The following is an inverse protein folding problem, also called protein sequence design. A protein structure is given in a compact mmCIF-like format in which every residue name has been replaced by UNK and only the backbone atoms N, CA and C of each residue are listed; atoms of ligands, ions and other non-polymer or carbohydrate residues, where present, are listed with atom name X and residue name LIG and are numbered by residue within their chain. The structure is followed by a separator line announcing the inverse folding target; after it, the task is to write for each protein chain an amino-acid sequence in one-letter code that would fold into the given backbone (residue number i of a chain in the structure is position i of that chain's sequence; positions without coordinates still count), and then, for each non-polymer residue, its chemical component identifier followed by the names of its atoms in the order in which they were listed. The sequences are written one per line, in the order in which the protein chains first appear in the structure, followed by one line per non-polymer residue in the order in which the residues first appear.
data_IF_188560326863
#
_entry.id   IF_188560326863
#
_cell.length_a   1.000
_cell.length_b   1.000
_cell.length_c   1.000
_cell.angle_alpha   90.00
_cell.angle_beta   90.00
_cell.angle_gamma   90.00
#
_symmetry.space_group_name_H-M   'P 1'
#
loop_
_entity.id
_entity.type
_entity.pdbx_description
1 polymer ?
#
# COMPACT_ATOMS: atom_id res chain seq x y z
N UNK A 1 -9.72 -1.22 -14.81
CA UNK A 1 -11.11 -1.33 -14.12
C UNK A 1 -12.69 -0.99 -14.82
N UNK A 2 -12.24 0.36 -14.57
CA UNK A 2 -13.39 1.43 -15.34
C UNK A 2 -13.46 1.44 -16.24
N UNK A 3 -12.39 1.07 -17.23
CA UNK A 3 -12.14 0.91 -18.14
C UNK A 3 -12.91 -0.72 -19.04
N UNK A 4 -12.59 -1.29 -18.60
CA UNK A 4 -13.61 -2.56 -18.63
C UNK A 4 -15.32 -2.16 -18.81
N UNK A 5 -16.14 -1.64 -17.89
CA UNK A 5 -17.58 -1.79 -18.02
C UNK A 5 -17.89 -0.92 -18.92
N UNK A 6 -17.40 0.01 -19.52
CA UNK A 6 -17.32 0.94 -20.56
C UNK A 6 -17.53 0.57 -21.82
N UNK A 7 -16.38 -0.39 -21.74
CA UNK A 7 -15.60 -1.08 -23.00
C UNK A 7 -15.44 -2.49 -23.45
N UNK A 8 -16.64 -2.87 -22.49
CA UNK A 8 -16.70 -4.55 -23.17
C UNK A 8 -16.50 -5.08 -24.24
N UNK A 9 -17.50 -4.05 -25.44
CA UNK A 9 -17.20 -4.50 -26.44
C UNK A 9 -16.21 -4.11 -27.22
N UNK A 10 -15.39 -3.86 -26.82
CA UNK A 10 -13.85 -3.78 -27.66
C UNK A 10 -12.69 -4.94 -27.27
N UNK A 11 -13.27 -6.07 -26.35
CA UNK A 11 -12.75 -7.02 -26.17
C UNK A 11 -13.60 -8.35 -27.05
N UNK A 12 -12.38 -8.77 -27.50
CA UNK A 12 -12.88 -10.33 -28.49
C UNK A 12 -13.66 -11.34 -27.51
N UNK A 13 -12.81 -11.74 -26.10
CA UNK A 13 -12.94 -12.26 -25.04
C UNK A 13 -13.23 -11.78 -23.98
N UNK A 14 -13.94 -12.17 -23.62
CA UNK A 14 -14.20 -12.04 -21.93
C UNK A 14 -14.32 -13.18 -20.77
N UNK A 15 -13.42 -12.94 -19.89
CA UNK A 15 -13.51 -14.74 -19.07
C UNK A 15 -14.97 -14.44 -18.39
N UNK A 16 -15.22 -15.90 -17.85
CA UNK A 16 -16.38 -15.80 -16.96
C UNK A 16 -16.14 -15.82 -15.46
N UNK A 17 -17.28 -14.97 -14.81
CA UNK A 17 -16.77 -14.61 -13.39
C UNK A 17 -16.34 -16.23 -12.90
N UNK A 18 -16.75 -17.44 -12.78
CA UNK A 18 -16.15 -18.43 -12.33
C UNK A 18 -14.73 -18.45 -12.77
N UNK A 19 -14.27 -18.57 -14.23
CA UNK A 19 -12.48 -18.76 -13.88
C UNK A 19 -12.04 -16.77 -13.20
N UNK A 20 -12.33 -15.79 -13.44
CA UNK A 20 -11.77 -15.07 -13.05
C UNK A 20 -11.69 -15.09 -11.36
N UNK A 21 -12.88 -15.91 -10.40
CA UNK A 21 -12.66 -16.36 -9.30
C UNK A 21 -11.51 -17.26 -9.15
N UNK A 22 -11.23 -18.31 -9.80
CA UNK A 22 -10.24 -19.28 -10.07
C UNK A 22 -9.21 -18.50 -9.82
N UNK A 23 -8.59 -17.57 -11.11
CA UNK A 23 -7.62 -16.70 -11.59
C UNK A 23 -7.05 -15.94 -10.55
N UNK A 24 -8.12 -15.06 -9.91
CA UNK A 24 -7.74 -14.10 -8.76
C UNK A 24 -7.60 -14.68 -7.45
N UNK A 25 -7.93 -15.88 -6.72
CA UNK A 25 -7.62 -16.66 -5.83
C UNK A 25 -8.57 -16.02 -4.64
N UNK A 26 -9.47 -15.05 -5.05
CA UNK A 26 -10.37 -14.23 -4.32
C UNK A 26 -12.14 -15.19 -3.68
N UNK A 27 -11.50 -15.22 -2.34
CA UNK A 27 -13.24 -15.72 -2.36
C UNK A 27 -14.02 -14.65 -2.17
N UNK A 28 -14.82 -14.17 -3.12
CA UNK A 28 -15.91 -13.29 -3.26
C UNK A 28 -16.65 -13.43 -2.13
N UNK A 29 -17.30 -12.32 -1.33
CA UNK A 29 -18.42 -12.32 -0.86
C UNK A 29 -19.37 -12.64 -1.88
N UNK A 30 -20.11 -13.75 -1.26
CA UNK A 30 -21.04 -14.42 -2.39
C UNK A 30 -22.37 -13.63 -2.99
N UNK A 31 -22.06 -13.62 -4.24
CA UNK A 31 -23.00 -12.72 -5.16
C UNK A 31 -22.42 -11.36 -5.60
N UNK A 32 -21.04 -10.87 -4.86
CA UNK A 32 -20.43 -9.92 -5.24
C UNK A 32 -19.82 -11.00 -7.06
N UNK A 33 -20.44 -9.37 -7.71
CA UNK A 33 -19.44 -9.55 -9.47
C UNK A 33 -17.64 -9.28 -9.36
N UNK A 34 -17.01 -10.17 -9.62
CA UNK A 34 -15.66 -10.00 -9.72
C UNK A 34 -15.42 -9.27 -10.84
N UNK A 35 -14.74 -8.06 -10.85
CA UNK A 35 -14.28 -7.10 -12.00
C UNK A 35 -13.60 -8.00 -13.20
N UNK A 36 -12.93 -8.12 -14.12
CA UNK A 36 -12.42 -8.94 -15.28
C UNK A 36 -11.67 -7.77 -14.74
N UNK A 37 -10.19 -8.52 -14.91
CA UNK A 37 -8.85 -8.24 -14.94
C UNK A 37 -8.27 -9.07 -16.36
N UNK A 38 -8.01 -8.12 -16.76
CA UNK A 38 -7.58 -8.42 -18.49
C UNK A 38 -6.71 -8.78 -18.52
N UNK A 39 -5.26 -8.23 -17.76
CA UNK A 39 -3.83 -8.19 -17.27
C UNK A 39 -3.95 -9.61 -16.70
N UNK A 40 -4.54 -9.95 -15.80
CA UNK A 40 -4.14 -11.43 -15.43
C UNK A 40 -4.69 -12.60 -16.31
N UNK A 41 -6.18 -11.75 -16.76
CA UNK A 41 -7.06 -13.30 -18.14
C UNK A 41 -5.74 -13.27 -19.21
N UNK A 42 -4.99 -12.30 -20.07
CA UNK A 42 -4.25 -12.37 -20.80
C UNK A 42 -2.87 -13.57 -20.48
N UNK A 43 -2.70 -13.22 -19.14
CA UNK A 43 -1.37 -14.32 -18.30
C UNK A 43 -1.77 -15.40 -18.43
N UNK A 44 -3.28 -16.01 -18.07
CA UNK A 44 -3.57 -17.07 -17.64
C UNK A 44 -3.87 -17.45 -19.45
N UNK A 45 -4.33 -17.02 -20.03
CA UNK A 45 -4.58 -17.45 -21.57
C UNK A 45 -3.12 -17.67 -21.64
N UNK A 46 -1.90 -17.33 -21.70
CA UNK A 46 -0.55 -17.21 -22.41
C UNK A 46 0.11 -18.71 -21.55
N UNK A 47 -0.55 -19.02 -20.46
CA UNK A 47 0.30 -19.56 -19.51
C UNK A 47 -0.49 -20.86 -18.99
N UNK A 48 -1.69 -20.96 -18.82
CA UNK A 48 -3.04 -21.19 -18.37
C UNK A 48 -2.46 -21.36 -16.65
N UNK A 49 -2.52 -22.42 -15.50
CA UNK A 49 -2.18 -22.43 -14.34
C UNK A 49 -0.96 -22.20 -13.55
N UNK A 50 0.28 -22.67 -14.77
CA UNK A 50 1.31 -21.49 -14.11
C UNK A 50 1.65 -20.19 -14.20
N UNK A 51 0.53 -19.33 -15.04
CA UNK A 51 0.40 -18.32 -15.20
C UNK A 51 1.04 -16.98 -13.86
N UNK A 52 0.88 -17.81 -12.77
CA UNK A 52 1.82 -16.94 -11.67
C UNK A 52 2.88 -17.14 -11.49
N UNK A 53 3.72 -18.13 -11.79
CA UNK A 53 4.93 -18.63 -11.62
C UNK A 53 5.40 -17.87 -12.95
N UNK A 54 5.06 -17.98 -13.95
CA UNK A 54 5.94 -17.22 -15.47
C UNK A 54 5.51 -16.41 -15.56
N UNK A 55 4.78 -15.36 -14.78
CA UNK A 55 4.91 -14.00 -14.60
C UNK A 55 5.86 -13.41 -13.58
N UNK A 56 5.82 -13.72 -12.78
CA UNK A 56 6.91 -13.31 -11.95
C UNK A 56 8.41 -13.41 -12.02
N UNK A 57 7.98 -14.38 -12.99
CA UNK A 57 9.55 -14.65 -13.27
C UNK A 57 10.01 -14.03 -14.82
N UNK A 58 9.20 -14.16 -15.66
CA UNK A 58 9.16 -12.48 -16.62
C UNK A 58 9.51 -11.35 -16.00
N UNK A 59 8.45 -10.89 -15.45
CA UNK A 59 8.82 -9.22 -14.14
C UNK A 59 10.67 -8.99 -13.99
N UNK A 60 10.77 -10.14 -13.07
CA UNK A 60 12.37 -10.04 -13.15
C UNK A 60 13.06 -9.73 -14.19
N UNK A 61 12.66 -10.94 -15.64
CA UNK A 61 13.83 -10.92 -16.64
C UNK A 61 13.59 -10.02 -17.28
N UNK A 62 12.61 -8.97 -17.38
CA UNK A 62 12.29 -7.88 -18.44
C UNK A 62 12.61 -6.58 -17.43
N UNK A 63 12.50 -6.65 -15.88
CA UNK A 63 13.63 -5.07 -15.33
C UNK A 63 15.10 -5.16 -15.16
N UNK A 64 15.48 -6.47 -15.46
CA UNK A 64 17.11 -6.93 -15.82
C UNK A 64 17.13 -6.64 -16.97
N UNK A 65 16.49 -6.82 -18.23
CA UNK A 65 16.75 -6.65 -19.86
C UNK A 65 16.57 -5.21 -19.84
N UNK A 66 15.55 -4.46 -19.08
CA UNK A 66 15.80 -3.10 -19.48
C UNK A 66 16.37 -2.27 -18.45
N UNK A 67 17.23 -2.78 -17.78
CA UNK A 67 18.41 -1.92 -16.82
C UNK A 67 18.03 -1.50 -15.15
N UNK A 68 17.00 -1.93 -14.78
CA UNK A 68 16.54 -2.03 -13.73
C UNK A 68 16.64 -2.83 -12.94
N UNK A 69 17.32 -2.51 -11.55
CA UNK A 69 18.23 -3.17 -10.95
C UNK A 69 17.30 -2.87 -9.07
N UNK A 70 16.55 -2.35 -8.93
CA UNK A 70 15.16 -1.96 -8.02
C UNK A 70 14.13 -2.05 -7.97
N UNK A 71 13.12 -2.76 -7.53
CA UNK A 71 12.09 -3.06 -6.94
C UNK A 71 11.25 -1.89 -6.18
N UNK A 72 10.79 -0.66 -6.45
CA UNK A 72 10.09 0.52 -5.37
C UNK A 72 9.07 -0.32 -4.67
N UNK A 73 8.17 1.28 -4.02
CA UNK A 73 7.08 0.77 -3.12
C UNK A 73 6.11 0.45 -4.36
N UNK A 74 5.66 -0.19 -3.63
CA UNK A 74 3.72 -0.93 -3.94
C UNK A 74 4.12 -2.05 -4.87
N UNK A 75 5.41 -2.30 -4.83
CA UNK A 75 5.74 -3.68 -5.84
C UNK A 75 5.43 -5.10 -5.02
N UNK A 76 4.68 -6.06 -5.63
CA UNK A 76 4.16 -6.98 -5.40
C UNK A 76 4.96 -7.68 -4.44
N UNK A 77 4.43 -8.51 -3.28
CA UNK A 77 5.15 -8.85 -2.34
C UNK A 77 5.42 -10.56 -2.97
N UNK A 78 4.48 -10.96 -3.84
CA UNK A 78 4.64 -12.09 -4.40
C UNK A 78 6.39 -12.02 -5.43
N UNK A 79 6.65 -10.94 -6.20
CA UNK A 79 7.70 -10.70 -6.50
C UNK A 79 8.92 -10.43 -5.53
N UNK A 80 8.83 -9.61 -4.80
CA UNK A 80 9.82 -9.33 -3.88
C UNK A 80 10.36 -10.14 -2.90
N UNK A 81 9.39 -11.00 -2.58
CA UNK A 81 9.89 -12.32 -1.12
C UNK A 81 10.67 -13.43 -2.79
N UNK A 82 10.84 -13.36 -3.54
CA UNK A 82 11.69 -14.23 -4.56
C UNK A 82 13.41 -13.75 -4.36
N UNK A 83 13.37 -12.94 -3.66
CA UNK A 83 14.55 -12.35 -3.37
C UNK A 83 15.90 -12.30 -4.89
N UNK A 84 15.23 -11.52 -5.77
CA UNK A 84 15.88 -11.82 -7.08
C UNK A 84 15.93 -10.68 -7.49
N UNK A 85 16.06 -9.23 -7.13
CA UNK A 85 16.06 -8.28 -6.96
C UNK A 85 15.99 -7.22 -5.59
N UNK A 86 16.59 -6.26 -6.03
CA UNK A 86 16.70 -5.59 -4.86
C UNK A 86 15.34 -4.64 -4.29
N UNK A 87 14.50 -4.39 -3.65
CA UNK A 87 13.54 -3.66 -3.02
C UNK A 87 13.33 -2.84 -1.74
N UNK A 88 12.25 -2.10 -2.06
CA UNK A 88 12.09 -1.57 -0.45
C UNK A 88 10.46 -1.58 -0.22
N UNK A 89 10.18 -1.97 1.14
CA UNK A 89 9.38 -2.01 1.66
C UNK A 89 8.85 -0.93 2.17
N UNK A 90 7.01 -1.00 2.42
CA UNK A 90 6.46 -0.04 2.90
C UNK A 90 6.01 -0.16 4.44
N UNK A 91 6.38 0.50 4.82
CA UNK A 91 5.81 0.41 6.57
C UNK A 91 3.92 0.95 6.56
N UNK A 92 3.59 0.37 7.05
CA UNK A 92 2.40 0.91 7.45
C UNK A 92 1.55 0.72 8.38
N UNK A 93 0.48 1.80 9.17
CA UNK A 93 0.04 1.66 10.82
C UNK A 93 0.71 1.92 10.97
N UNK A 94 1.36 3.21 11.07
CA UNK A 94 2.63 3.95 11.81
C UNK A 94 1.92 4.74 12.87
N UNK A 95 0.81 4.59 13.60
CA UNK A 95 -0.47 5.14 14.21
C UNK A 95 -1.06 6.38 13.96
N UNK A 96 -1.02 6.12 12.61
CA UNK A 96 -1.78 7.32 11.71
C UNK A 96 -3.28 7.22 11.99
N UNK A 97 -3.62 8.36 12.12
CA UNK A 97 -5.06 8.65 13.35
C UNK A 97 -6.02 9.45 11.81
N UNK A 98 -7.01 8.81 11.50
CA UNK A 98 -7.97 9.02 9.88
C UNK A 98 -8.29 10.46 10.16
N UNK A 99 -9.10 10.87 11.68
CA UNK A 99 -9.37 12.10 12.30
C UNK A 99 -8.73 13.00 12.26
N UNK A 100 -6.85 12.85 12.62
CA UNK A 100 -6.47 13.96 12.30
C UNK A 100 -5.45 14.00 11.08
N UNK A 101 -6.37 13.74 9.84
CA UNK A 101 -6.23 13.70 8.17
C UNK A 101 -4.97 12.84 7.82
N UNK A 102 -4.12 11.52 8.95
CA UNK A 102 -3.07 10.75 8.78
C UNK A 102 -2.19 11.30 9.88
N UNK A 103 -2.12 12.33 10.23
CA UNK A 103 -1.23 12.55 10.96
C UNK A 103 -1.11 11.67 12.57
N UNK A 104 -0.30 11.58 13.08
CA UNK A 104 0.18 10.66 14.36
C UNK A 104 -0.23 11.59 15.62
N UNK A 105 -0.47 11.31 16.34
CA UNK A 105 -0.48 12.11 17.77
C UNK A 105 1.09 11.91 18.47
N UNK A 106 2.08 12.23 17.84
CA UNK A 106 3.44 11.80 18.29
C UNK A 106 3.28 12.60 20.22
N UNK A 107 2.92 13.25 20.39
CA UNK A 107 3.11 13.52 22.01
C UNK A 107 1.86 12.24 22.94
N UNK A 108 1.65 11.12 22.23
CA UNK A 108 0.88 10.82 23.48
C UNK A 108 1.56 9.93 23.71
N UNK A 109 1.73 9.26 25.06
CA UNK A 109 2.47 8.68 26.13
C UNK A 109 2.57 7.26 25.66
N UNK A 110 1.95 6.52 24.70
CA UNK A 110 2.22 5.10 24.35
C UNK A 110 2.10 5.35 22.59
N UNK A 111 2.31 6.83 21.51
CA UNK A 111 3.09 6.33 20.73
C UNK A 111 4.10 5.47 20.31
N UNK A 112 5.34 5.45 21.30
CA UNK A 112 6.42 5.11 20.58
C UNK A 112 6.13 3.14 20.91
N UNK A 113 5.17 2.78 21.73
CA UNK A 113 5.20 1.28 22.11
C UNK A 113 4.09 0.98 20.79
N UNK A 114 3.37 1.78 19.84
CA UNK A 114 2.52 2.05 19.28
C UNK A 114 3.13 1.81 17.85
N UNK A 115 4.31 2.39 17.63
CA UNK A 115 4.91 2.29 16.32
C UNK A 115 5.57 1.18 16.67
N UNK A 116 6.26 0.81 17.85
CA UNK A 116 7.07 -0.31 17.40
C UNK A 116 6.28 -1.38 17.31
N UNK A 117 5.30 -1.54 17.68
CA UNK A 117 4.45 -2.60 17.49
C UNK A 117 3.97 -2.91 16.19
N UNK A 118 3.92 -1.89 15.55
CA UNK A 118 3.37 -1.81 14.53
C UNK A 118 4.62 -2.45 13.36
N UNK A 119 5.54 -2.19 13.03
CA UNK A 119 6.60 -2.03 12.42
C UNK A 119 7.88 -3.51 12.97
N UNK A 120 7.45 -3.99 14.09
CA UNK A 120 8.51 -5.10 14.78
C UNK A 120 8.06 -6.11 13.61
N UNK A 121 7.17 -6.19 13.54
CA UNK A 121 6.65 -8.08 12.36
C UNK A 121 7.68 -7.70 11.31
N UNK A 122 7.45 -6.75 10.70
CA UNK A 122 7.76 -6.00 8.77
C UNK A 122 9.45 -6.00 9.12
N UNK A 123 10.13 -5.06 10.01
CA UNK A 123 11.42 -5.21 10.39
C UNK A 123 12.19 -6.55 10.99
N UNK A 124 11.56 -7.26 11.92
CA UNK A 124 12.36 -8.85 12.24
C UNK A 124 12.25 -9.70 11.14
N UNK A 125 11.18 -9.95 10.09
CA UNK A 125 11.32 -10.57 9.37
C UNK A 125 12.41 -10.30 8.15
N UNK A 126 12.35 -9.21 7.77
CA UNK A 126 13.55 -8.67 6.72
C UNK A 126 15.19 -8.35 7.56
N UNK A 127 15.16 -8.36 8.69
CA UNK A 127 16.34 -7.83 9.41
C UNK A 127 17.54 -8.08 8.25
N UNK A 128 17.90 -9.80 8.16
CA UNK A 128 19.02 -9.82 7.20
C UNK A 128 18.98 -9.72 5.96
N UNK A 129 17.85 -9.66 5.33
CA UNK A 129 17.76 -9.96 4.02
C UNK A 129 18.40 -9.00 2.73
N UNK A 130 19.38 -9.11 2.70
CA UNK A 130 20.68 -8.48 1.84
C UNK A 130 19.93 -7.78 0.46
N UNK A 131 18.72 -8.34 -0.16
CA UNK A 131 17.70 -7.74 -1.02
C UNK A 131 17.04 -6.09 -0.91
N UNK A 132 16.99 -5.92 0.55
CA UNK A 132 16.08 -5.02 1.05
C UNK A 132 16.24 -3.67 1.58
N UNK A 133 16.32 -3.17 0.42
CA UNK A 133 17.49 -1.57 0.67
C UNK A 133 17.31 -0.80 1.80
N UNK A 134 15.70 -0.43 2.16
CA UNK A 134 15.28 0.50 3.17
C UNK A 134 13.77 0.16 2.87
N UNK A 135 12.86 1.32 3.90
CA UNK A 135 11.77 1.39 4.09
C UNK A 135 11.03 2.83 3.60
N UNK A 136 10.40 2.56 3.02
CA UNK A 136 9.23 4.10 3.04
C UNK A 136 8.51 4.12 4.23
N UNK A 137 8.39 4.95 4.78
CA UNK A 137 7.35 5.80 5.85
C UNK A 137 6.14 6.59 5.51
N UNK A 138 4.79 5.98 5.21
CA UNK A 138 3.82 6.20 5.00
C UNK A 138 4.07 6.99 3.37
N UNK A 139 3.00 7.30 2.93
CA UNK A 139 2.97 8.32 1.51
C UNK A 139 1.89 9.43 1.20
N UNK A 140 2.53 10.49 0.97
CA UNK A 140 1.67 11.97 0.93
C UNK A 140 0.63 12.16 1.77
N UNK A 141 1.31 11.96 2.98
CA UNK A 141 0.11 13.00 4.08
C UNK A 141 -0.52 13.86 3.57
N UNK A 142 -1.88 13.37 3.78
CA UNK A 142 -3.14 14.33 3.14
C UNK A 142 -3.48 15.62 4.11
N UNK A 143 -2.43 16.45 5.28
CA UNK A 143 -2.87 17.29 5.81
C UNK A 143 -1.17 18.33 4.66
N UNK A 144 -0.65 18.26 4.12
CA UNK A 144 0.78 18.45 3.21
C UNK A 144 -0.68 19.90 2.69
N UNK A 145 -0.15 20.94 2.52
CA UNK A 145 -0.74 21.81 1.80
C UNK A 145 -2.52 22.10 2.81
N UNK A 146 -2.84 21.63 3.85
CA UNK A 146 -3.82 21.77 4.48
C UNK A 146 -3.49 21.64 5.88
N UNK A 147 -2.69 22.36 6.22
CA UNK A 147 -2.26 22.57 7.84
C UNK A 147 -3.06 23.90 8.48
N UNK A 148 -3.55 24.22 8.25
CA UNK A 148 -4.89 25.18 8.53
C UNK A 148 -5.62 24.47 8.99
N UNK A 149 -6.53 23.33 7.85
CA UNK A 149 -7.66 22.42 8.27
C UNK A 149 -6.83 22.05 9.47
N UNK A 150 -5.91 21.01 9.41
CA UNK A 150 -5.55 20.00 10.70
C UNK A 150 -5.35 20.73 11.77
N UNK A 151 -5.02 22.16 12.06
CA UNK A 151 -4.85 22.93 13.11
C UNK A 151 -5.53 23.00 13.56
N UNK A 152 -7.27 23.17 12.42
CA UNK A 152 -8.82 23.10 13.11
C UNK A 152 -9.03 22.43 13.74
N UNK A 153 -9.13 20.94 12.86
CA UNK A 153 -9.49 19.57 13.33
C UNK A 153 -9.10 19.29 14.71
N UNK A 154 -8.03 19.67 15.19
CA UNK A 154 -7.31 19.44 16.25
C UNK A 154 -7.67 20.52 17.38
N UNK A 155 -8.11 21.30 16.98
CA UNK A 155 -8.37 22.60 17.93
C UNK A 155 -10.14 22.15 18.02
N UNK A 156 -10.86 21.50 17.56
CA UNK A 156 -12.18 21.70 17.42
C UNK A 156 -12.39 20.02 18.44
N UNK A 157 -11.10 18.93 17.94
CA UNK A 157 -11.83 17.65 18.21
C UNK A 157 -11.73 17.71 19.69
N UNK A 158 -11.83 16.17 20.09
CA UNK A 158 -11.27 16.33 21.94
C UNK A 158 -10.23 16.27 22.36
N UNK A 159 -9.76 16.38 23.55
CA UNK A 159 -9.11 16.53 24.49
C UNK A 159 -7.75 15.16 24.05
N UNK A 160 -6.72 16.04 23.83
CA UNK A 160 -5.94 14.91 23.32
C UNK A 160 -4.06 15.52 23.31
N UNK A 161 -3.19 14.65 23.35
CA UNK A 161 -2.10 15.62 23.71
C UNK A 161 -1.34 16.80 22.76
N UNK A 162 -1.85 16.39 21.61
CA UNK A 162 -1.86 16.70 19.99
C UNK A 162 -2.10 18.16 20.69
N UNK A 163 -3.46 18.31 20.94
CA UNK A 163 -4.17 19.43 21.02
C UNK A 163 -3.66 20.16 22.03
N UNK A 164 -3.48 19.89 23.16
CA UNK A 164 -2.45 20.47 24.54
C UNK A 164 -0.62 20.94 23.81
N UNK A 165 -0.29 20.58 22.69
CA UNK A 165 1.07 21.22 22.58
C UNK A 165 0.63 22.06 21.53
N UNK A 166 -0.51 21.92 20.33
CA UNK A 166 -1.04 22.89 19.90
C UNK A 166 -1.26 24.50 20.27
N UNK A 167 -2.22 24.02 21.66
CA UNK A 167 -2.43 25.26 22.16
C UNK A 167 -1.71 26.24 23.03
N UNK A 168 -0.67 25.47 23.53
CA UNK A 168 0.89 26.37 24.39
C UNK A 168 1.76 26.85 23.27
N UNK A 169 1.70 26.27 21.94
CA UNK A 169 2.35 26.99 20.67
C UNK A 169 1.57 28.10 20.66
N UNK A 170 0.44 28.41 20.37
CA UNK A 170 -0.53 29.37 20.02
C UNK A 170 -0.23 30.25 21.08
N UNK A 171 -0.30 29.68 22.19
CA UNK A 171 -0.38 30.86 23.10
C UNK A 171 0.97 31.85 23.24
N UNK A 172 2.24 30.91 23.07
CA UNK A 172 3.32 31.35 23.50
C UNK A 172 4.08 32.50 21.80
N UNK A 173 3.13 32.09 20.44
CA UNK A 173 3.30 32.81 19.24
C UNK A 173 2.21 34.04 19.07
N UNK A 174 0.91 34.04 19.75
CA UNK A 174 0.15 35.44 19.76
C UNK A 174 0.52 36.33 20.86
N UNK A 175 1.69 36.51 21.73
CA UNK A 175 2.03 37.21 22.91
C UNK A 175 3.47 38.11 21.92
#
# INVERSE_FOLDING_TARGET
VRAYTERANMYEEVPSQELMTKIRGVNGRPGAQITPSIGLWNQYRRWGDDYKAKAKDLIIKRMNKWGLNTMANWSSAEVTSMNRMAFILQLNNLGMDRNLMGLCDVYADDYLQKLESAISNTVKKNLNNPWLIGYFVANEPAWINEEVRLCQIILDGPARPIKSELQKYLTKVGD
#
